data_IF_457524270279
#
_entry.id   IF_457524270279
#
_cell.length_a   1.000
_cell.length_b   1.000
_cell.length_c   1.000
_cell.angle_alpha   90.00
_cell.angle_beta   90.00
_cell.angle_gamma   90.00
#
_symmetry.space_group_name_H-M   'P 1'
#
loop_
_entity.id
_entity.type
_entity.pdbx_description
1 polymer ?
#
# COMPACT_ATOMS: atom_id res chain seq x y z
N UNK A 1 -27.60 -11.85 -11.00
CA UNK A 1 -26.78 -10.71 -10.21
C UNK A 1 -26.65 -11.16 -8.84
N UNK A 2 -25.54 -12.07 -8.21
CA UNK A 2 -25.88 -13.19 -7.51
C UNK A 2 -26.27 -12.00 -6.23
N UNK A 3 -26.62 -13.01 -4.94
CA UNK A 3 -27.64 -12.67 -3.87
C UNK A 3 -26.78 -11.72 -2.65
N UNK A 4 -26.80 -10.85 -2.39
CA UNK A 4 -25.84 -10.03 -1.25
C UNK A 4 -25.05 -11.02 -0.16
N UNK A 5 -25.93 -12.14 0.06
CA UNK A 5 -25.75 -13.15 1.23
C UNK A 5 -24.32 -14.15 0.73
N UNK A 6 -24.41 -14.50 -0.71
CA UNK A 6 -23.26 -15.31 -1.33
C UNK A 6 -22.23 -14.44 -1.39
N UNK A 7 -22.50 -13.35 -1.92
CA UNK A 7 -21.18 -12.11 -2.18
C UNK A 7 -20.28 -12.49 -0.77
N UNK A 8 -21.25 -12.24 -0.15
CA UNK A 8 -19.82 -11.63 1.51
C UNK A 8 -19.45 -13.03 1.83
N UNK A 9 -19.72 -14.12 2.04
CA UNK A 9 -19.50 -15.62 2.09
C UNK A 9 -17.89 -16.01 1.03
N UNK A 10 -18.25 -15.38 0.15
CA UNK A 10 -17.28 -15.20 -1.32
C UNK A 10 -15.85 -14.75 -0.93
N UNK A 11 -16.05 -13.52 -0.20
CA UNK A 11 -15.17 -12.53 0.36
C UNK A 11 -14.35 -12.89 1.26
N UNK A 12 -15.51 -13.44 2.41
CA UNK A 12 -14.77 -14.16 3.62
C UNK A 12 -13.48 -15.66 3.37
N UNK A 13 -14.12 -16.16 2.35
CA UNK A 13 -13.54 -17.37 2.04
C UNK A 13 -12.19 -16.93 1.43
N UNK A 14 -12.34 -15.90 0.27
CA UNK A 14 -11.15 -15.51 -0.06
C UNK A 14 -10.39 -14.96 0.98
N UNK A 15 -10.67 -14.02 1.67
CA UNK A 15 -9.91 -13.12 2.82
C UNK A 15 -9.38 -14.68 3.98
N UNK A 16 -10.07 -15.58 3.37
CA UNK A 16 -9.40 -16.48 4.45
C UNK A 16 -8.29 -17.18 3.84
N UNK A 17 -8.19 -17.43 2.71
CA UNK A 17 -7.28 -17.92 1.57
C UNK A 17 -6.00 -16.90 1.59
N UNK A 18 -5.82 -16.00 2.22
CA UNK A 18 -4.84 -14.80 2.46
C UNK A 18 -4.29 -14.86 1.01
N UNK A 19 -5.09 -15.04 -0.15
CA UNK A 19 -4.38 -14.62 -1.14
C UNK A 19 -5.23 -14.04 -2.33
N UNK A 20 -5.87 -12.85 -2.11
CA UNK A 20 -6.64 -12.29 -2.78
C UNK A 20 -5.37 -11.49 -3.89
N UNK A 21 -6.05 -11.43 -5.22
CA UNK A 21 -5.11 -10.91 -6.03
C UNK A 21 -5.43 -9.56 -6.08
N UNK A 22 -6.06 -8.62 -5.40
CA UNK A 22 -6.61 -7.21 -4.93
C UNK A 22 -5.38 -6.59 -4.04
N UNK A 23 -5.64 -8.06 -2.91
CA UNK A 23 -4.37 -7.52 -1.44
C UNK A 23 -3.09 -6.55 -2.06
N UNK A 24 -2.43 -7.44 -2.99
CA UNK A 24 -0.83 -6.96 -2.82
C UNK A 24 -0.77 -5.64 -3.31
N UNK A 25 -1.57 -5.09 -4.16
CA UNK A 25 -1.72 -3.71 -4.71
C UNK A 25 -1.87 -2.60 -3.12
N UNK A 26 -2.56 -3.15 -2.23
CA UNK A 26 -2.69 -2.05 -1.11
C UNK A 26 -1.58 -2.41 -0.21
N UNK A 27 -0.90 -3.52 -0.17
CA UNK A 27 0.33 -3.60 0.49
C UNK A 27 1.75 -2.40 0.35
N UNK A 28 1.81 -3.12 -1.36
CA UNK A 28 2.90 -2.41 -1.70
C UNK A 28 2.14 -0.95 -1.94
N UNK A 29 0.92 -0.67 -1.92
CA UNK A 29 0.90 1.20 -2.27
C UNK A 29 1.39 1.78 -0.66
N UNK A 30 0.59 1.25 0.45
CA UNK A 30 0.79 2.13 1.66
C UNK A 30 2.74 1.72 2.39
N UNK A 31 3.39 0.88 1.93
CA UNK A 31 4.68 0.70 2.13
C UNK A 31 5.70 1.28 1.41
N UNK A 32 5.03 1.92 -0.03
CA UNK A 32 5.83 2.62 -1.07
C UNK A 32 5.45 4.30 -0.60
N UNK A 33 4.63 4.21 -0.29
CA UNK A 33 4.10 5.70 -0.04
C UNK A 33 4.81 6.60 1.09
N UNK A 34 5.07 4.95 2.35
CA UNK A 34 6.21 5.51 3.62
C UNK A 34 7.38 5.97 3.11
N UNK A 35 8.18 4.78 2.18
CA UNK A 35 9.29 4.79 1.50
C UNK A 35 9.27 5.76 0.81
N UNK A 36 8.95 6.51 -0.16
CA UNK A 36 8.75 7.81 -1.01
C UNK A 36 9.24 8.87 -0.35
N UNK A 37 7.53 8.79 1.13
CA UNK A 37 7.84 10.07 2.23
C UNK A 37 9.41 9.97 2.58
N UNK A 38 10.37 8.75 2.93
CA UNK A 38 11.44 9.05 3.87
C UNK A 38 12.57 9.32 2.88
N UNK A 39 12.59 9.03 1.45
CA UNK A 39 13.58 9.07 0.71
C UNK A 39 13.17 10.58 0.20
N UNK A 40 12.30 10.89 0.20
CA UNK A 40 12.02 12.67 0.37
C UNK A 40 12.62 13.81 1.11
N UNK A 41 12.09 12.97 2.34
CA UNK A 41 13.09 13.76 3.56
C UNK A 41 14.69 14.03 3.20
N UNK A 42 14.91 12.57 3.28
CA UNK A 42 16.67 12.28 3.34
C UNK A 42 17.09 13.31 1.73
N UNK A 43 16.53 13.41 1.02
CA UNK A 43 16.54 14.33 -0.19
C UNK A 43 17.18 15.77 -0.04
N UNK A 44 15.53 16.28 0.69
CA UNK A 44 15.39 17.43 0.94
C UNK A 44 16.61 17.98 2.13
N UNK A 45 16.79 17.18 3.32
CA UNK A 45 18.10 17.61 3.97
C UNK A 45 19.32 17.88 3.14
N UNK A 46 19.55 16.52 2.28
CA UNK A 46 20.86 16.44 1.69
C UNK A 46 20.99 18.11 0.51
N UNK A 47 19.93 18.23 0.39
CA UNK A 47 19.91 19.37 -0.65
C UNK A 47 20.15 20.70 0.12
N UNK A 48 19.59 21.02 1.07
CA UNK A 48 19.41 22.11 1.88
C UNK A 48 20.88 22.10 2.65
N UNK A 49 21.67 20.89 3.17
CA UNK A 49 23.08 20.74 3.23
C UNK A 49 23.60 21.24 2.34
N UNK A 50 23.77 21.11 0.91
CA UNK A 50 23.96 21.32 -0.44
C UNK A 50 24.12 22.39 -0.26
N UNK A 51 23.17 23.61 -0.13
CA UNK A 51 23.10 24.64 -0.32
C UNK A 51 23.56 25.85 0.47
N UNK A 52 23.76 25.46 1.48
CA UNK A 52 24.39 26.40 2.74
C UNK A 52 26.16 25.67 2.94
N UNK A 53 26.13 24.66 2.34
CA UNK A 53 27.56 24.37 2.26
C UNK A 53 28.41 25.45 1.33
#
# INVERSE_FOLDING_TARGET
MPDPIEKTEELVEEAERGRSERTPWLVLSGVHIAVAALVAVVLAIAFIAYLIA
#
